data_IF_934073913036
#
_entry.id   IF_934073913036
#
_cell.length_a   1.000
_cell.length_b   1.000
_cell.length_c   1.000
_cell.angle_alpha   90.00
_cell.angle_beta   90.00
_cell.angle_gamma   90.00
#
_symmetry.space_group_name_H-M   'P 1'
#
loop_
_entity.id
_entity.type
_entity.pdbx_description
1 polymer ?
#
# COMPACT_ATOMS: atom_id res chain seq x y z
N UNK A 1 6.05 -5.67 3.74
CA UNK A 1 6.31 -4.69 4.73
C UNK A 1 7.90 -5.60 4.34
N UNK A 2 8.45 -6.71 4.54
CA UNK A 2 9.85 -7.48 4.40
C UNK A 2 10.96 -6.97 3.39
N UNK A 3 10.16 -5.92 1.97
CA UNK A 3 11.54 -6.18 0.91
C UNK A 3 11.61 -4.23 1.83
N UNK A 4 10.65 -3.71 2.11
CA UNK A 4 10.99 -2.36 2.65
C UNK A 4 11.54 -2.26 3.72
N UNK A 5 11.70 -3.40 4.41
CA UNK A 5 12.62 -3.39 5.97
C UNK A 5 14.13 -3.76 4.86
N UNK A 6 14.05 -4.57 4.63
CA UNK A 6 15.32 -5.34 3.81
C UNK A 6 16.40 -3.49 2.61
N UNK A 7 15.04 -3.10 2.43
CA UNK A 7 15.76 -1.44 1.80
C UNK A 7 15.81 -0.85 2.84
N UNK A 8 15.24 -0.04 3.95
CA UNK A 8 15.27 0.47 4.43
C UNK A 8 17.41 0.07 5.58
N UNK A 9 17.55 -1.01 5.11
CA UNK A 9 18.84 -1.20 5.74
C UNK A 9 19.70 -1.36 4.43
N UNK A 10 19.44 -1.86 3.33
CA UNK A 10 20.69 -1.92 2.02
C UNK A 10 21.05 -0.28 1.34
N UNK A 11 19.53 0.26 1.38
CA UNK A 11 20.13 1.80 0.86
C UNK A 11 21.19 2.31 2.01
N UNK A 12 21.35 2.29 3.09
CA UNK A 12 22.25 3.30 3.52
C UNK A 12 23.67 2.74 3.95
N UNK A 13 23.62 1.36 3.84
CA UNK A 13 25.06 0.69 4.00
C UNK A 13 25.46 0.84 2.22
N UNK A 14 24.55 0.61 0.92
CA UNK A 14 25.28 1.21 -0.29
C UNK A 14 25.59 2.47 -0.27
N UNK A 15 25.11 3.44 0.41
CA UNK A 15 25.60 5.24 0.15
C UNK A 15 26.94 5.29 0.78
N UNK A 16 26.65 4.83 1.78
CA UNK A 16 28.31 4.44 3.01
C UNK A 16 29.41 4.41 2.17
N UNK A 17 29.21 3.22 1.91
CA UNK A 17 30.73 2.30 1.38
C UNK A 17 31.13 2.64 0.09
N UNK A 18 29.71 3.34 -0.91
CA UNK A 18 30.26 4.28 -2.22
C UNK A 18 31.02 5.64 -1.58
N UNK A 19 30.50 6.12 -0.71
CA UNK A 19 31.34 7.59 -0.38
C UNK A 19 32.30 6.98 -0.09
N UNK A 20 32.63 5.92 1.12
CA UNK A 20 34.20 5.22 1.57
C UNK A 20 35.12 5.41 0.37
N UNK A 21 34.52 4.29 -0.26
CA UNK A 21 35.22 4.09 -1.36
C UNK A 21 35.83 5.11 -2.01
N UNK A 22 35.35 6.14 -2.33
CA UNK A 22 35.23 7.44 -3.18
C UNK A 22 36.48 8.61 -2.35
N UNK A 23 36.77 8.39 -1.13
CA UNK A 23 37.03 9.02 -0.14
C UNK A 23 36.22 10.15 0.73
N UNK A 24 35.36 10.03 0.78
CA UNK A 24 34.00 10.78 1.38
C UNK A 24 33.46 10.52 2.47
N UNK A 25 32.60 10.85 3.36
CA UNK A 25 31.26 9.99 3.74
C UNK A 25 29.97 10.60 3.30
N UNK A 26 28.79 10.00 4.09
CA UNK A 26 27.28 9.92 3.48
C UNK A 26 26.95 10.22 5.17
N UNK A 27 25.85 11.17 4.92
CA UNK A 27 24.78 10.95 6.17
C UNK A 27 23.69 10.79 4.98
N UNK A 28 22.86 9.77 5.95
CA UNK A 28 22.05 9.27 4.89
C UNK A 28 20.77 8.47 6.27
N UNK A 29 19.10 9.61 5.69
CA UNK A 29 18.34 9.38 7.08
C UNK A 29 17.15 8.92 5.80
N UNK A 30 16.80 7.70 6.19
CA UNK A 30 15.37 6.99 5.91
C UNK A 30 14.51 7.37 6.87
N UNK A 31 13.28 8.14 5.98
CA UNK A 31 12.13 8.88 6.48
C UNK A 31 10.93 7.77 6.34
N UNK A 32 10.38 6.99 7.15
CA UNK A 32 9.57 6.13 7.05
C UNK A 32 7.99 7.02 6.94
N UNK A 33 7.55 6.53 5.78
CA UNK A 33 6.41 6.88 5.13
C UNK A 33 5.31 5.73 5.85
N UNK A 34 3.83 6.26 5.27
CA UNK A 34 3.21 5.08 5.35
C UNK A 34 3.27 3.08 5.20
N UNK A 35 3.04 2.43 6.06
CA UNK A 35 3.15 1.19 5.76
C UNK A 35 2.10 0.81 4.48
N UNK A 36 2.48 -0.74 4.07
CA UNK A 36 1.80 -1.15 2.75
C UNK A 36 0.35 -1.55 3.64
N UNK A 37 -0.93 -0.82 2.37
CA UNK A 37 -1.98 -0.99 2.92
C UNK A 37 -2.78 -2.40 2.41
N UNK A 38 -2.70 -3.47 3.69
CA UNK A 38 -3.10 -4.76 3.10
C UNK A 38 -4.80 -4.59 3.17
N UNK A 39 -5.46 -5.89 2.27
CA UNK A 39 -6.69 -5.49 2.87
C UNK A 39 -6.68 -7.32 3.29
N UNK A 40 -7.46 -7.59 4.70
CA UNK A 40 -8.10 -9.07 5.47
C UNK A 40 -8.65 -9.77 4.11
N UNK A 41 -7.99 -10.46 3.68
CA UNK A 41 -8.54 -11.44 2.41
C UNK A 41 -10.00 -12.26 3.27
N UNK A 42 -10.10 -12.57 4.67
CA UNK A 42 -11.77 -13.20 4.60
C UNK A 42 -12.65 -11.89 4.62
N UNK A 43 -12.49 -10.76 5.89
CA UNK A 43 -13.14 -10.14 5.57
C UNK A 43 -13.57 -9.48 4.32
N UNK A 44 -12.59 -8.91 3.43
CA UNK A 44 -12.82 -8.17 1.76
C UNK A 44 -13.85 -9.83 1.27
N UNK A 45 -13.75 -10.85 1.29
CA UNK A 45 -14.34 -12.03 0.83
C UNK A 45 -16.03 -11.53 1.08
N UNK A 46 -16.24 -11.24 2.27
CA UNK A 46 -17.06 -11.22 3.59
C UNK A 46 -18.07 -10.27 2.91
N UNK A 47 -17.44 -8.74 3.00
CA UNK A 47 -17.93 -7.45 2.13
C UNK A 47 -18.32 -7.55 1.09
N UNK A 48 -17.50 -8.61 -0.13
CA UNK A 48 -17.39 -8.53 -1.45
C UNK A 48 -19.17 -9.42 -1.53
N UNK A 49 -19.12 -10.53 -0.65
CA UNK A 49 -20.97 -10.89 -0.99
C UNK A 49 -22.08 -10.01 -1.02
N UNK A 50 -21.41 -9.46 0.62
CA UNK A 50 -22.70 -8.45 1.02
C UNK A 50 -22.77 -7.06 0.01
N UNK A 51 -21.69 -6.57 -0.70
CA UNK A 51 -21.92 -6.50 -1.93
C UNK A 51 -22.52 -6.39 -3.26
N UNK A 52 -22.15 -7.91 -3.37
CA UNK A 52 -22.73 -8.19 -4.61
C UNK A 52 -24.04 -8.96 -4.56
N UNK A 53 -24.44 -8.94 -3.55
CA UNK A 53 -26.00 -9.09 -2.63
C UNK A 53 -26.42 -7.88 -2.81
N UNK A 54 -26.12 -6.99 -2.02
CA UNK A 54 -27.07 -5.31 -2.75
C UNK A 54 -26.92 -4.55 -3.87
N UNK A 55 -25.61 -4.70 -4.53
CA UNK A 55 -25.45 -3.99 -5.44
C UNK A 55 -25.74 -5.16 -6.93
N UNK A 56 -25.46 -5.90 -7.17
CA UNK A 56 -25.63 -7.06 -7.96
C UNK A 56 -24.30 -6.93 -8.79
N UNK A 57 -23.72 -8.21 -9.00
CA UNK A 57 -22.37 -8.73 -9.21
C UNK A 57 -21.73 -8.37 -10.44
N UNK A 58 -22.22 -7.91 -11.53
CA UNK A 58 -21.90 -6.81 -12.76
C UNK A 58 -21.38 -5.39 -11.99
N UNK A 59 -21.49 -4.96 -10.80
CA UNK A 59 -21.06 -3.93 -10.33
C UNK A 59 -20.18 -4.36 -9.00
N UNK A 60 -19.67 -4.96 -8.62
CA UNK A 60 -18.30 -5.57 -8.08
C UNK A 60 -17.44 -5.58 -8.53
N UNK A 61 -16.09 -5.01 -8.81
CA UNK A 61 -15.12 -5.94 -9.77
C UNK A 61 -14.02 -5.66 -8.60
N UNK A 62 -12.55 -7.16 -9.41
CA UNK A 62 -11.67 -6.79 -8.71
C UNK A 62 -11.12 -5.49 -9.64
N UNK A 63 -10.02 -4.86 -8.50
CA UNK A 63 -8.85 -3.85 -9.36
C UNK A 63 -7.60 -4.00 -9.39
N UNK A 64 -6.79 -3.84 -10.04
CA UNK A 64 -5.44 -3.85 -10.02
C UNK A 64 -5.04 -3.38 -9.28
N UNK A 65 -3.83 -4.05 -8.36
CA UNK A 65 -2.52 -3.23 -7.18
C UNK A 65 -2.68 -1.90 -7.82
N UNK A 66 -2.23 -0.68 -6.68
CA UNK A 66 -1.94 0.32 -7.18
C UNK A 66 -0.72 0.82 -6.48
N UNK A 67 0.00 1.58 -6.84
CA UNK A 67 1.17 1.67 -6.21
C UNK A 67 1.23 2.96 -5.40
N UNK A 68 0.02 3.76 -5.18
CA UNK A 68 -0.35 4.76 -4.34
C UNK A 68 -0.06 4.72 -2.95
N UNK A 69 0.32 5.48 -1.89
CA UNK A 69 -0.29 5.25 -0.43
C UNK A 69 -1.15 6.09 0.00
N UNK A 70 -1.65 5.37 0.98
CA UNK A 70 -3.06 6.09 1.76
C UNK A 70 -2.84 5.60 3.38
N UNK A 71 -3.35 6.61 4.16
CA UNK A 71 -3.09 6.78 5.85
C UNK A 71 -3.83 5.74 6.35
N UNK A 72 -4.92 5.07 6.17
CA UNK A 72 -5.63 4.22 6.46
C UNK A 72 -4.69 2.81 6.39
N UNK A 73 -3.86 2.55 5.69
CA UNK A 73 -2.98 1.61 5.70
C UNK A 73 -2.21 1.08 7.57
N UNK A 74 -2.54 2.05 8.84
CA UNK A 74 -1.98 2.46 9.47
C UNK A 74 -3.25 0.98 10.05
N UNK A 75 -4.13 1.15 9.98
CA UNK A 75 -5.30 0.14 10.47
C UNK A 75 -5.40 -1.17 10.21
N UNK A 76 -4.58 -1.47 8.80
CA UNK A 76 -4.51 -2.86 8.36
C UNK A 76 -3.24 -3.41 8.83
N UNK A 77 -2.52 -2.79 9.51
CA UNK A 77 -1.41 -3.40 10.38
C UNK A 77 -1.95 -3.73 12.16
N UNK A 78 -3.24 -3.39 12.23
CA UNK A 78 -3.51 -3.64 13.80
C UNK A 78 -4.99 -4.12 13.87
N UNK A 79 -5.45 -4.47 12.82
CA UNK A 79 -6.83 -5.15 12.85
C UNK A 79 -7.48 -5.81 11.42
N UNK A 80 -7.92 -6.65 11.15
CA UNK A 80 -8.74 -7.22 9.89
C UNK A 80 -9.30 -5.86 9.13
N UNK A 81 -8.76 -5.02 8.18
CA UNK A 81 -9.53 -4.07 7.45
C UNK A 81 -9.92 -4.49 5.96
N UNK A 82 -10.61 -3.91 5.52
CA UNK A 82 -11.01 -3.78 3.88
C UNK A 82 -10.87 -2.55 3.56
N UNK A 83 -10.13 -1.95 2.56
CA UNK A 83 -10.41 -0.76 1.71
C UNK A 83 -10.57 -0.64 0.27
N UNK A 84 -11.64 -0.31 -0.18
CA UNK A 84 -12.47 -0.20 -1.19
C UNK A 84 -12.61 0.89 -2.21
N UNK A 85 -12.98 0.85 -3.02
CA UNK A 85 -12.88 2.16 -3.85
C UNK A 85 -14.64 2.20 -4.25
N UNK A 86 -15.47 3.11 -4.15
CA UNK A 86 -16.50 3.74 -4.65
C UNK A 86 -16.58 4.63 -5.74
N UNK A 87 -17.11 3.73 -7.21
CA UNK A 87 -17.02 4.56 -8.41
C UNK A 87 -17.95 5.63 -8.24
N UNK A 88 -17.23 6.89 -8.54
CA UNK A 88 -17.92 8.29 -8.72
C UNK A 88 -17.58 8.88 -9.80
N UNK A 89 -17.04 8.24 -10.92
CA UNK A 89 -17.25 8.46 -12.12
C UNK A 89 -18.56 9.31 -12.65
N UNK A 90 -18.87 10.00 -13.52
CA UNK A 90 -20.24 10.80 -13.79
C UNK A 90 -19.76 11.15 -15.39
N UNK A 91 -20.26 10.09 -16.21
CA UNK A 91 -19.77 10.60 -18.14
C UNK A 91 -20.75 11.45 -18.49
N UNK A 92 -22.03 12.06 -17.78
CA UNK A 92 -22.68 13.24 -18.13
C UNK A 92 -21.69 14.38 -17.87
N UNK A 93 -20.93 14.32 -17.16
CA UNK A 93 -20.25 15.81 -16.34
C UNK A 93 -18.47 15.09 -16.13
N UNK A 94 -18.13 14.30 -17.13
CA UNK A 94 -16.76 13.77 -17.47
C UNK A 94 -15.84 13.05 -16.00
#
# INVERSE_FOLDING_TARGET
>A
EEWREQLHTLLPRMAEGIAEAMGGSCDFEVRKGYPVLVNDPDLTGRLRGVAEDYLGSDRVVTIDRRMGAEDFAYYSQVMPACFWRLGTGNAAKG
#
